data_IF_598916676472
#
_entry.id   IF_598916676472
#
_cell.length_a   1.000
_cell.length_b   1.000
_cell.length_c   1.000
_cell.angle_alpha   90.00
_cell.angle_beta   90.00
_cell.angle_gamma   90.00
#
_symmetry.space_group_name_H-M   'P 1'
#
loop_
_entity.id
_entity.type
_entity.pdbx_description
1 polymer ?
#
# COMPACT_ATOMS: atom_id res chain seq x y z
N UNK A 1 20.84 5.98 6.14
CA UNK A 1 19.68 6.90 6.20
C UNK A 1 20.05 8.89 6.39
N UNK A 2 20.66 8.89 7.03
CA UNK A 2 21.07 10.60 7.19
C UNK A 2 21.80 10.97 6.20
N UNK A 3 22.85 10.63 5.69
CA UNK A 3 23.43 10.40 4.30
C UNK A 3 22.68 10.40 2.77
N UNK A 4 21.24 9.68 2.94
CA UNK A 4 20.55 10.10 1.98
C UNK A 4 19.62 10.76 1.81
N UNK A 5 19.51 11.56 3.15
CA UNK A 5 18.31 12.66 2.94
C UNK A 5 19.36 13.96 3.40
N UNK A 6 20.80 13.69 3.34
CA UNK A 6 21.74 14.89 3.26
C UNK A 6 21.61 15.44 1.83
N UNK A 7 21.90 14.20 1.35
CA UNK A 7 22.11 14.23 -0.81
C UNK A 7 20.98 14.75 -1.55
N UNK A 8 19.52 14.04 -0.89
CA UNK A 8 18.46 15.04 -1.01
C UNK A 8 18.51 16.37 -0.91
N UNK A 9 18.26 16.71 0.43
CA UNK A 9 18.75 18.65 0.75
C UNK A 9 19.37 19.35 0.05
N UNK A 10 20.83 18.47 -0.48
CA UNK A 10 21.52 19.39 -1.07
C UNK A 10 21.16 19.36 -2.60
N UNK A 11 20.40 18.31 -3.07
CA UNK A 11 20.25 18.37 -4.86
C UNK A 11 18.90 19.25 -4.51
N UNK A 12 18.01 19.24 -3.66
CA UNK A 12 16.87 20.39 -3.47
C UNK A 12 17.45 21.66 -3.85
N UNK A 13 18.49 22.19 -2.93
CA UNK A 13 19.45 23.25 -3.02
C UNK A 13 19.59 23.96 -3.98
N UNK A 14 20.45 23.01 -4.98
CA UNK A 14 21.18 23.03 -5.94
C UNK A 14 19.85 23.35 -7.68
N UNK A 15 18.82 22.62 -7.02
CA UNK A 15 17.46 22.66 -8.12
C UNK A 15 16.98 23.85 -8.11
N UNK A 16 16.69 24.31 -6.54
CA UNK A 16 16.12 25.95 -6.40
C UNK A 16 16.97 26.71 -7.34
N UNK A 17 18.02 26.79 -6.96
CA UNK A 17 19.22 27.87 -7.55
C UNK A 17 18.71 27.74 -9.41
N UNK A 18 19.08 26.43 -9.48
CA UNK A 18 18.71 26.13 -11.06
C UNK A 18 17.76 26.82 -11.85
N UNK A 19 16.54 26.98 -11.06
CA UNK A 19 15.47 27.25 -11.30
C UNK A 19 15.42 28.98 -11.37
N UNK A 20 16.12 29.46 -10.47
CA UNK A 20 15.94 30.58 -10.81
C UNK A 20 16.72 31.11 -11.47
N UNK A 21 18.17 30.43 -11.85
CA UNK A 21 18.76 30.78 -13.10
C UNK A 21 17.83 30.26 -14.41
N UNK A 22 17.10 29.50 -14.44
CA UNK A 22 16.05 29.57 -15.96
C UNK A 22 15.64 30.35 -15.77
N UNK A 23 14.82 31.27 -15.13
CA UNK A 23 13.90 32.59 -15.25
C UNK A 23 14.29 33.72 -15.65
N UNK A 24 15.75 34.07 -15.41
CA UNK A 24 16.77 34.66 -16.32
C UNK A 24 16.39 34.74 -17.74
N UNK A 25 16.38 33.80 -18.31
CA UNK A 25 17.00 33.30 -19.69
C UNK A 25 15.43 33.65 -20.64
N UNK A 26 15.86 33.32 -22.16
CA UNK A 26 14.74 33.85 -22.74
C UNK A 26 14.18 32.49 -23.11
N UNK A 27 14.36 31.91 -23.12
CA UNK A 27 14.24 30.10 -23.62
C UNK A 27 13.58 29.46 -21.84
N UNK A 28 12.98 30.21 -21.39
CA UNK A 28 12.64 29.60 -20.02
C UNK A 28 11.85 28.47 -19.67
N UNK A 29 11.26 27.98 -20.57
CA UNK A 29 10.47 26.87 -20.57
C UNK A 29 11.18 25.50 -21.09
N UNK A 30 11.94 25.51 -21.99
CA UNK A 30 12.71 24.47 -22.48
C UNK A 30 14.12 24.33 -21.01
N UNK A 31 14.77 25.35 -20.63
CA UNK A 31 15.15 25.59 -19.73
C UNK A 31 14.71 24.70 -18.17
N UNK A 32 13.75 24.98 -18.10
CA UNK A 32 13.06 24.03 -16.63
C UNK A 32 12.88 22.81 -16.96
N UNK A 33 12.10 22.79 -17.94
CA UNK A 33 11.92 21.00 -18.69
C UNK A 33 13.55 20.00 -18.41
N UNK A 34 14.28 20.80 -19.28
CA UNK A 34 15.69 20.24 -19.28
C UNK A 34 16.10 20.02 -17.55
N UNK A 35 16.05 21.12 -17.04
CA UNK A 35 16.38 21.07 -15.29
C UNK A 35 15.19 20.18 -14.39
N UNK A 36 14.03 19.91 -14.87
CA UNK A 36 13.02 19.04 -14.18
C UNK A 36 13.63 17.36 -14.63
N UNK A 37 14.13 17.48 -15.79
CA UNK A 37 14.58 15.85 -16.13
C UNK A 37 16.05 15.45 -15.44
N UNK A 38 17.10 16.62 -15.70
CA UNK A 38 18.10 16.30 -14.76
C UNK A 38 17.50 16.23 -13.10
N UNK A 39 17.00 16.86 -12.60
CA UNK A 39 16.59 16.81 -11.20
C UNK A 39 15.47 15.42 -10.80
N UNK A 40 15.00 15.47 -11.87
CA UNK A 40 14.26 13.72 -11.72
C UNK A 40 14.90 12.58 -11.65
N UNK A 41 16.42 12.52 -12.64
CA UNK A 41 17.72 11.52 -13.05
C UNK A 41 18.29 11.35 -11.84
N UNK A 42 18.97 12.56 -10.77
CA UNK A 42 19.61 12.97 -9.89
C UNK A 42 18.40 12.21 -8.72
N UNK A 43 17.44 12.64 -8.28
CA UNK A 43 16.41 11.56 -7.50
C UNK A 43 16.14 10.40 -7.38
N UNK A 44 16.19 10.11 -8.37
CA UNK A 44 15.55 8.57 -8.98
C UNK A 44 16.31 7.43 -8.06
N UNK A 45 17.72 7.40 -8.22
CA UNK A 45 18.94 6.58 -7.78
C UNK A 45 18.51 6.37 -6.34
N UNK A 46 18.56 7.95 -5.42
CA UNK A 46 18.59 7.70 -3.96
C UNK A 46 17.10 7.53 -3.76
N UNK A 47 15.81 8.01 -4.44
CA UNK A 47 14.72 6.81 -4.00
C UNK A 47 14.62 5.66 -4.31
N UNK A 48 15.29 4.88 -4.98
CA UNK A 48 15.67 3.47 -5.24
C UNK A 48 16.33 2.70 -3.91
N UNK A 49 17.43 3.62 -3.37
CA UNK A 49 17.98 2.77 -2.30
C UNK A 49 17.61 3.36 -1.19
N UNK A 50 16.39 4.19 -0.72
CA UNK A 50 15.86 4.44 0.24
C UNK A 50 14.61 3.37 0.35
N UNK A 51 14.08 3.10 -0.91
CA UNK A 51 12.77 2.03 -0.51
C UNK A 51 13.18 0.50 -0.81
N UNK A 52 15.29 0.29 -1.20
CA UNK A 52 15.25 -0.41 -0.69
C UNK A 52 15.96 -0.86 0.53
N UNK A 53 16.36 0.05 0.87
CA UNK A 53 16.28 -0.27 2.73
C UNK A 53 15.25 0.06 3.54
N UNK A 54 13.94 0.68 2.87
CA UNK A 54 12.57 0.45 3.86
C UNK A 54 12.23 -1.19 3.37
N UNK A 55 12.37 -1.52 2.13
CA UNK A 55 12.11 -2.78 1.96
C UNK A 55 12.80 -4.17 2.77
N UNK A 56 14.09 -3.39 2.96
CA UNK A 56 14.88 -4.59 3.56
C UNK A 56 14.67 -4.57 4.93
N UNK A 57 14.42 -3.62 5.51
CA UNK A 57 13.66 -3.52 7.10
C UNK A 57 12.39 -4.00 7.43
N UNK A 58 11.66 -3.34 6.35
CA UNK A 58 10.37 -4.43 6.27
C UNK A 58 10.32 -6.33 6.30
N UNK A 59 11.55 -6.58 5.25
CA UNK A 59 11.12 -7.73 5.52
C UNK A 59 11.94 -8.69 6.86
N UNK A 60 13.26 -7.74 7.69
CA UNK A 60 13.86 -8.08 9.04
C UNK A 60 12.78 -8.26 9.92
N UNK A 61 12.20 -7.15 9.77
CA UNK A 61 10.84 -7.17 10.93
C UNK A 61 9.98 -8.47 10.97
N UNK A 62 9.60 -8.72 9.58
CA UNK A 62 8.42 -10.18 9.52
C UNK A 62 9.51 -11.24 9.75
N UNK A 63 10.52 -11.29 9.25
CA UNK A 63 11.45 -12.52 9.80
C UNK A 63 11.50 -12.61 11.52
N UNK A 64 12.04 -11.51 12.08
CA UNK A 64 12.13 -11.52 13.30
C UNK A 64 10.93 -11.82 14.44
N UNK A 65 9.79 -11.46 13.78
CA UNK A 65 8.17 -12.01 13.84
C UNK A 65 7.95 -13.20 14.05
N UNK A 66 8.72 -13.92 13.04
CA UNK A 66 8.05 -15.26 12.72
C UNK A 66 9.36 -16.00 13.44
N UNK A 67 10.76 -15.75 14.12
CA UNK A 67 11.56 -16.22 15.10
C UNK A 67 10.79 -16.08 16.10
N UNK A 68 10.64 -14.83 16.34
CA UNK A 68 9.91 -15.03 17.69
C UNK A 68 8.46 -15.79 17.92
N UNK A 69 7.92 -15.63 17.14
CA UNK A 69 6.50 -17.21 17.11
C UNK A 69 6.84 -18.41 17.43
N UNK A 70 7.96 -18.62 16.34
CA UNK A 70 8.83 -20.30 15.99
C UNK A 70 9.58 -20.48 17.88
N UNK A 71 10.22 -19.50 18.21
CA UNK A 71 10.77 -19.57 19.29
C UNK A 71 9.87 -19.99 20.74
N UNK A 72 8.43 -19.19 20.52
CA UNK A 72 7.03 -19.49 21.45
C UNK A 72 6.67 -21.07 20.97
N UNK A 73 6.78 -21.24 20.26
CA UNK A 73 6.25 -22.32 19.82
C UNK A 73 6.87 -23.95 20.32
N UNK A 74 8.63 -23.37 20.01
CA UNK A 74 9.10 -24.57 20.66
C UNK A 74 9.39 -24.43 22.37
N UNK A 75 9.08 -23.40 22.76
CA UNK A 75 9.21 -23.12 24.77
C UNK A 75 8.33 -23.62 24.88
N UNK A 76 6.73 -23.81 24.42
CA UNK A 76 5.19 -24.20 24.73
C UNK A 76 5.36 -26.10 24.32
N UNK A 77 6.22 -26.13 23.04
CA UNK A 77 6.20 -27.64 22.75
C UNK A 77 7.09 -28.02 24.57
N UNK A 78 8.11 -27.68 24.24
CA UNK A 78 8.67 -28.01 25.47
C UNK A 78 8.19 -27.80 27.04
N UNK A 79 7.68 -27.02 27.34
CA UNK A 79 6.54 -26.97 28.35
C UNK A 79 5.16 -27.09 28.74
N UNK A 80 4.83 -28.03 27.25
CA UNK A 80 3.96 -29.03 27.62
C UNK A 80 4.14 -30.51 27.98
N UNK A 81 5.15 -31.13 27.53
CA UNK A 81 5.82 -32.22 28.45
C UNK A 81 5.88 -32.27 29.85
N UNK A 82 6.48 -30.92 30.53
CA UNK A 82 6.27 -31.40 32.03
C UNK A 82 5.17 -31.03 32.46
N UNK A 83 4.31 -29.93 31.79
CA UNK A 83 2.80 -29.63 32.62
C UNK A 83 1.84 -30.99 32.28
N UNK A 84 2.16 -32.06 31.03
CA UNK A 84 1.48 -33.47 31.17
C UNK A 84 2.15 -34.17 31.86
N UNK A 85 3.37 -34.05 32.29
CA UNK A 85 4.14 -35.08 33.80
C UNK A 85 3.34 -34.41 35.19
N UNK A 86 3.67 -33.24 35.22
CA UNK A 86 2.88 -32.39 36.27
C UNK A 86 1.15 -32.93 36.67
N UNK A 87 0.51 -33.09 35.49
CA UNK A 87 -0.76 -33.19 35.70
C UNK A 87 -0.94 -34.81 35.72
N UNK A 88 -0.35 -35.54 35.72
CA UNK A 88 -0.44 -37.14 35.48
C UNK A 88 0.01 -36.97 37.29
N UNK A 89 1.17 -36.90 37.85
CA UNK A 89 1.57 -36.54 39.00
C UNK A 89 0.38 -36.14 39.59
N UNK A 90 -0.31 -35.15 39.60
CA UNK A 90 -1.11 -34.28 40.46
C UNK A 90 -2.36 -35.67 40.43
N UNK A 91 -2.99 -36.25 39.19
CA UNK A 91 -4.07 -37.09 39.34
C UNK A 91 -3.45 -38.47 40.46
N UNK A 92 -2.78 -38.51 40.19
CA UNK A 92 -1.83 -40.17 40.97
C UNK A 92 -2.33 -39.92 42.45
N UNK A 93 -1.55 -38.49 43.04
CA UNK A 93 -2.12 -37.81 44.31
C UNK A 93 -3.62 -37.55 44.30
N UNK A 94 -4.42 -37.08 43.74
CA UNK A 94 -5.77 -37.38 43.67
C UNK A 94 -6.96 -38.42 43.80
N UNK A 95 -6.11 -39.91 43.22
CA UNK A 95 -6.88 -41.29 43.00
C UNK A 95 -6.96 -41.69 44.65
N UNK A 96 -6.23 -41.25 45.31
CA UNK A 96 -6.02 -41.93 46.57
C UNK A 96 -6.25 -40.81 47.54
N UNK A 97 -7.12 -39.87 47.14
CA UNK A 97 -7.67 -38.38 48.41
C UNK A 97 -9.09 -39.21 48.33
N UNK A 98 -10.04 -39.56 49.64
CA UNK A 98 -11.16 -39.94 49.52
C UNK A 98 -12.28 -38.89 49.25
N UNK A 99 -13.15 -38.43 48.52
CA UNK A 99 -13.89 -37.92 47.80
C UNK A 99 -14.86 -37.39 48.81
N UNK A 100 -14.16 -36.58 50.01
CA UNK A 100 -15.61 -35.76 50.71
C UNK A 100 -16.33 -34.87 49.78
N UNK A 101 -17.43 -34.59 49.50
CA UNK A 101 -17.94 -33.67 48.99
C UNK A 101 -18.14 -32.48 49.95
N UNK A 102 -17.57 -31.19 50.05
CA UNK A 102 -18.02 -30.00 50.05
C UNK A 102 -17.59 -28.96 48.82
N UNK A 103 -18.38 -28.21 48.21
CA UNK A 103 -19.04 -27.27 48.52
C UNK A 103 -18.30 -25.92 48.76
N UNK A 104 -18.19 -25.25 47.99
CA UNK A 104 -16.61 -24.10 47.89
C UNK A 104 -17.60 -23.13 49.24
N UNK A 105 -15.58 -22.47 49.79
CA UNK A 105 -16.01 -21.49 50.57
C UNK A 105 -14.22 -21.02 50.17
N UNK A 106 -13.65 -19.41 50.19
CA UNK A 106 -11.89 -19.63 50.48
C UNK A 106 -11.68 -19.65 51.72
N UNK A 107 -9.77 -19.66 51.18
CA UNK A 107 -8.99 -19.05 52.16
C UNK A 107 -8.63 -19.33 53.34
N UNK A 108 -7.51 -20.04 53.96
CA UNK A 108 -6.54 -18.47 54.86
C UNK A 108 -5.10 -20.14 55.41
N UNK A 109 -4.12 -19.77 55.23
CA UNK A 109 -3.03 -19.38 55.87
C UNK A 109 -1.77 -19.78 55.40
N UNK A 110 -0.86 -18.88 55.76
CA UNK A 110 -0.68 -17.18 56.19
C UNK A 110 1.00 -16.53 56.09
N UNK A 111 1.03 -15.38 55.78
CA UNK A 111 1.80 -14.79 56.38
C UNK A 111 1.47 -13.02 56.23
N UNK A 112 2.03 -12.12 57.52
CA UNK A 112 1.03 -11.14 57.43
C UNK A 112 2.24 -9.94 56.62
N UNK A 113 1.48 -9.02 56.51
CA UNK A 113 2.56 -7.40 56.29
C UNK A 113 1.34 -6.73 55.10
N UNK A 114 0.62 -6.00 55.45
CA UNK A 114 -0.80 -5.56 54.33
C UNK A 114 -1.09 -3.77 55.45
N UNK A 115 0.01 -2.96 54.71
CA UNK A 115 -0.71 -1.37 55.04
C UNK A 115 -1.91 -1.27 54.05
N UNK A 116 -3.20 -1.00 53.85
CA UNK A 116 -3.89 -1.09 53.09
C UNK A 116 -4.18 -0.11 52.21
N UNK A 117 -4.86 0.10 51.07
CA UNK A 117 -5.76 0.94 50.73
C UNK A 117 -6.68 0.38 50.06
N UNK A 118 -7.52 -0.27 50.26
CA UNK A 118 -9.07 -0.84 49.70
C UNK A 118 -9.72 -0.04 48.61
N UNK A 119 -9.84 -0.34 47.51
CA UNK A 119 -10.77 0.43 46.52
C UNK A 119 -11.76 -0.77 46.40
N UNK A 120 -12.87 -0.46 46.51
CA UNK A 120 -13.82 -1.83 46.29
C UNK A 120 -14.19 -2.13 44.94
N UNK A 121 -14.23 -3.41 44.70
CA UNK A 121 -14.80 -3.84 43.44
C UNK A 121 -16.06 -4.07 43.11
N UNK A 122 -16.58 -3.50 42.21
CA UNK A 122 -18.08 -3.71 41.68
C UNK A 122 -17.86 -5.12 41.62
N UNK A 123 -19.09 -6.04 42.31
CA UNK A 123 -19.53 -7.25 41.41
C UNK A 123 -20.33 -7.01 39.96
N UNK A 124 -19.76 -7.47 39.31
CA UNK A 124 -20.57 -7.43 38.04
C UNK A 124 -20.97 -9.05 37.57
N UNK A 125 -22.27 -8.80 37.45
CA UNK A 125 -22.72 -10.17 37.08
C UNK A 125 -22.48 -10.81 35.83
N UNK A 126 -21.58 -12.10 35.77
CA UNK A 126 -21.03 -12.39 34.64
C UNK A 126 -21.69 -12.17 33.17
N UNK A 127 -23.75 -12.66 33.50
CA UNK A 127 -24.16 -12.97 32.37
C UNK A 127 -23.87 -12.21 30.84
N UNK A 128 -24.43 -10.66 32.08
CA UNK A 128 -24.68 -9.50 31.13
C UNK A 128 -23.51 -9.07 29.58
N UNK A 129 -22.31 -9.52 30.62
CA UNK A 129 -21.17 -9.60 29.58
C UNK A 129 -20.87 -10.45 28.39
N UNK A 130 -21.61 -11.67 28.59
CA UNK A 130 -21.08 -12.24 27.05
C UNK A 130 -22.48 -12.16 26.30
N UNK A 131 -23.59 -11.62 26.65
CA UNK A 131 -24.61 -11.02 25.38
C UNK A 131 -24.03 -9.79 24.42
N UNK A 132 -23.08 -8.87 25.34
CA UNK A 132 -22.35 -7.82 24.82
C UNK A 132 -21.42 -7.98 23.91
N UNK A 133 -20.65 -9.11 24.38
CA UNK A 133 -19.32 -9.30 23.69
C UNK A 133 -19.95 -10.49 22.34
N UNK A 134 -20.99 -11.12 22.32
CA UNK A 134 -21.62 -11.78 20.86
C UNK A 134 -22.21 -10.69 20.44
N UNK A 135 -22.66 -9.30 20.63
CA UNK A 135 -23.03 -8.42 19.84
C UNK A 135 -22.07 -7.60 19.24
N UNK A 136 -21.11 -7.37 19.69
CA UNK A 136 -19.65 -6.78 19.07
C UNK A 136 -19.02 -7.70 18.17
N UNK A 137 -19.12 -8.80 18.49
CA UNK A 137 -18.54 -9.67 17.34
C UNK A 137 -19.42 -10.33 16.07
N UNK A 138 -20.89 -9.99 16.01
CA UNK A 138 -21.60 -9.91 15.17
C UNK A 138 -21.21 -8.43 13.99
N UNK A 139 -21.04 -7.66 14.81
CA UNK A 139 -20.86 -5.78 14.14
C UNK A 139 -19.57 -6.47 13.45
N UNK A 140 -18.66 -6.38 14.00
CA UNK A 140 -17.37 -6.79 13.46
C UNK A 140 -17.56 -7.88 12.46
N UNK A 141 -17.95 -9.12 12.64
CA UNK A 141 -18.22 -9.94 11.42
C UNK A 141 -18.91 -9.31 10.08
N UNK A 142 -19.95 -8.56 10.46
CA UNK A 142 -21.00 -7.66 9.28
C UNK A 142 -19.67 -6.69 8.93
N UNK A 143 -19.17 -5.98 9.40
CA UNK A 143 -17.77 -5.12 8.94
C UNK A 143 -16.75 -5.84 8.03
N UNK A 144 -15.99 -6.92 8.64
CA UNK A 144 -15.43 -7.94 7.40
C UNK A 144 -16.24 -8.65 6.40
N UNK A 145 -17.23 -8.51 6.83
CA UNK A 145 -17.89 -8.99 5.66
C UNK A 145 -18.19 -7.87 4.20
N UNK A 146 -18.44 -6.89 4.89
CA UNK A 146 -18.78 -5.82 3.68
C UNK A 146 -17.24 -5.23 3.20
N UNK A 147 -16.46 -5.52 3.78
CA UNK A 147 -14.69 -5.23 3.00
C UNK A 147 -14.65 -5.86 2.37
N UNK A 148 -14.20 -7.51 2.62
CA UNK A 148 -14.29 -8.42 1.66
C UNK A 148 -15.38 -8.08 0.57
N UNK A 149 -16.49 -7.95 0.43
CA UNK A 149 -17.03 -7.69 -0.66
C UNK A 149 -16.86 -6.38 -1.39
N UNK A 150 -16.54 -5.36 -0.79
CA UNK A 150 -15.73 -4.34 -1.62
C UNK A 150 -14.44 -4.55 -1.90
N UNK A 151 -13.41 -5.28 -1.92
CA UNK A 151 -12.43 -5.62 -2.09
C UNK A 151 -12.94 -6.24 -3.20
N UNK A 152 -13.49 -7.65 -3.21
CA UNK A 152 -13.66 -8.27 -4.08
C UNK A 152 -14.54 -7.73 -5.58
N UNK A 153 -15.41 -6.56 -5.43
CA UNK A 153 -15.69 -5.75 -6.28
C UNK A 153 -14.54 -4.83 -7.14
N UNK A 154 -13.63 -4.22 -6.01
CA UNK A 154 -12.08 -3.14 -6.62
C UNK A 154 -10.95 -4.70 -7.57
N UNK A 155 -11.15 -5.92 -6.73
CA UNK A 155 -10.63 -6.55 -8.48
C UNK A 155 -11.69 -7.21 -9.30
N UNK A 156 -12.53 -7.02 -9.56
CA UNK A 156 -13.09 -7.28 -10.44
C UNK A 156 -13.06 -6.36 -11.42
N UNK A 157 -13.79 -4.60 -10.81
CA UNK A 157 -13.56 -3.81 -11.66
C UNK A 157 -11.73 -3.75 -12.42
N UNK A 158 -11.23 -3.97 -11.98
CA UNK A 158 -9.33 -3.75 -12.09
C UNK A 158 -9.30 -4.95 -13.30
N UNK A 159 -9.83 -6.43 -12.81
CA UNK A 159 -9.40 -7.32 -14.03
C UNK A 159 -10.39 -6.59 -15.43
N UNK A 160 -11.93 -6.64 -15.34
CA UNK A 160 -12.50 -5.90 -16.35
C UNK A 160 -11.61 -4.48 -17.12
N UNK A 161 -11.04 -3.66 -16.33
CA UNK A 161 -10.09 -2.33 -16.91
C UNK A 161 -8.89 -3.03 -17.86
N UNK A 162 -7.94 -4.12 -17.29
CA UNK A 162 -7.31 -4.74 -17.92
C UNK A 162 -6.88 -5.60 -18.75
N UNK A 163 -8.21 -6.07 -19.29
CA UNK A 163 -8.80 -6.73 -20.36
C UNK A 163 -9.59 -5.87 -21.39
N UNK A 164 -10.07 -4.61 -20.96
CA UNK A 164 -10.56 -3.59 -21.75
C UNK A 164 -9.33 -3.17 -22.76
N UNK A 165 -7.99 -3.15 -22.19
CA UNK A 165 -6.59 -2.19 -22.44
C UNK A 165 -5.99 -3.79 -23.26
N UNK A 166 -6.19 -4.74 -23.09
CA UNK A 166 -5.63 -5.78 -23.76
C UNK A 166 -6.04 -6.05 -24.57
N UNK A 167 -7.39 -6.00 -24.90
CA UNK A 167 -8.62 -5.84 -25.80
C UNK A 167 -8.34 -4.47 -26.78
N UNK A 168 -8.19 -3.60 -26.42
CA UNK A 168 -7.85 -2.10 -27.26
C UNK A 168 -6.16 -2.54 -27.89
N UNK A 169 -5.44 -3.07 -26.90
CA UNK A 169 -4.11 -3.18 -27.48
C UNK A 169 -3.70 -4.30 -28.92
N UNK A 170 -4.76 -5.47 -28.57
CA UNK A 170 -4.97 -6.49 -29.99
C UNK A 170 -5.61 -6.58 -31.12
N UNK A 171 -6.39 -5.27 -31.09
CA UNK A 171 -7.05 -4.54 -32.69
C UNK A 171 -6.03 -4.72 -33.08
N UNK A 172 -5.62 -4.86 -34.57
CA UNK A 172 -4.40 -5.21 -35.44
C UNK A 172 -4.62 -3.89 -36.29
N UNK A 173 -2.92 -3.11 -36.34
CA UNK A 173 -3.29 -1.79 -36.38
C UNK A 173 -4.15 -1.64 -37.96
N UNK A 174 -4.46 -0.75 -38.24
CA UNK A 174 -5.24 -0.12 -39.92
C UNK A 174 -4.42 -0.77 -40.84
N UNK A 175 -5.11 -1.01 -41.83
CA UNK A 175 -3.98 -1.57 -43.04
C UNK A 175 -3.62 -0.29 -43.09
N UNK A 176 -1.63 -0.97 -43.45
CA UNK A 176 -1.08 0.24 -44.52
C UNK A 176 -1.64 1.18 -45.51
N UNK A 177 -1.51 2.72 -45.32
CA UNK A 177 -2.13 2.93 -46.46
C UNK A 177 -1.55 2.21 -47.62
N UNK A 178 -1.79 2.28 -48.97
CA UNK A 178 -1.18 1.89 -50.23
C UNK A 178 -0.07 2.95 -50.51
N UNK A 179 1.22 2.53 -50.34
CA UNK A 179 2.37 3.23 -50.94
C UNK A 179 2.37 2.98 -52.22
N UNK A 180 2.04 4.65 -53.08
CA UNK A 180 2.00 4.35 -54.49
C UNK A 180 3.21 4.42 -55.07
N UNK A 181 3.29 3.23 -55.95
CA UNK A 181 4.84 2.65 -56.75
C UNK A 181 5.48 3.69 -57.66
N UNK A 182 6.38 3.38 -57.65
CA UNK A 182 7.15 4.05 -58.87
C UNK A 182 6.59 4.43 -60.19
N UNK A 183 5.93 3.60 -60.49
CA UNK A 183 5.38 3.68 -62.15
C UNK A 183 4.21 5.13 -62.16
N UNK A 184 3.43 5.12 -60.63
CA UNK A 184 2.58 5.91 -60.36
C UNK A 184 2.63 6.99 -60.28
N UNK A 185 3.91 7.46 -60.05
CA UNK A 185 4.96 9.19 -59.32
C UNK A 185 4.96 9.11 -61.19
N UNK A 186 5.34 8.49 -61.97
CA UNK A 186 6.30 8.83 -62.97
C UNK A 186 5.04 8.99 -63.71
N UNK A 187 3.79 8.57 -63.88
CA UNK A 187 2.68 8.85 -64.46
C UNK A 187 2.58 10.67 -64.60
N UNK A 188 2.39 11.07 -63.06
CA UNK A 188 2.13 12.49 -62.59
C UNK A 188 3.19 13.23 -63.35
N UNK A 189 4.13 12.89 -63.20
CA UNK A 189 5.11 13.73 -63.92
C UNK A 189 5.30 14.22 -64.75
N UNK A 190 4.48 13.07 -65.60
CA UNK A 190 4.86 13.38 -67.52
C UNK A 190 3.19 13.89 -68.05
N UNK A 191 2.65 14.87 -67.43
CA UNK A 191 1.34 15.66 -67.98
C UNK A 191 2.08 17.09 -67.95
N UNK A 192 2.05 17.48 -68.97
CA UNK A 192 1.88 19.00 -68.98
C UNK A 192 1.00 19.81 -68.50
N UNK A 193 1.02 21.20 -68.13
CA UNK A 193 0.31 22.32 -66.67
C UNK A 193 -0.94 22.17 -67.98
N UNK A 194 -1.74 22.74 -67.41
CA UNK A 194 -1.97 24.72 -67.42
C UNK A 194 -2.02 25.26 -66.24
N UNK A 195 -0.78 26.16 -65.83
CA UNK A 195 -0.80 27.49 -65.17
C UNK A 195 -2.26 27.57 -65.33
N UNK A 196 -2.93 28.18 -64.02
CA UNK A 196 -3.68 29.55 -63.38
C UNK A 196 -4.39 29.81 -62.23
N UNK A 197 -4.42 30.74 -61.41
CA UNK A 197 -4.69 31.41 -60.46
C UNK A 197 -4.73 31.11 -59.06
N UNK A 198 -4.09 32.15 -58.62
CA UNK A 198 -4.68 32.83 -57.30
C UNK A 198 -5.88 32.28 -56.62
N UNK A 199 -6.02 32.00 -55.04
CA UNK A 199 -6.42 32.91 -54.21
C UNK A 199 -6.48 32.63 -53.06
N UNK A 200 -5.70 34.02 -52.68
CA UNK A 200 -5.60 34.53 -50.95
C UNK A 200 -7.03 34.04 -50.68
N UNK A 201 -7.02 34.16 -49.53
CA UNK A 201 -7.52 34.40 -48.05
C UNK A 201 -8.39 33.71 -46.88
N UNK A 202 -8.76 33.86 -45.74
CA UNK A 202 -7.93 34.53 -44.49
C UNK A 202 -7.41 33.68 -43.34
N UNK A 203 -6.90 34.09 -42.41
CA UNK A 203 -6.94 33.81 -41.02
C UNK A 203 -8.25 34.09 -40.75
N UNK A 204 -8.90 32.68 -40.00
CA UNK A 204 -9.94 32.60 -38.86
C UNK A 204 -9.74 33.24 -37.80
N UNK A 205 -9.24 34.28 -37.39
CA UNK A 205 -9.32 34.43 -35.66
C UNK A 205 -10.44 34.08 -35.06
N UNK A 206 -10.29 33.34 -34.09
CA UNK A 206 -10.99 32.57 -32.99
C UNK A 206 -10.47 34.32 -31.32
N UNK A 207 -12.39 35.10 -31.73
CA UNK A 207 -12.73 35.59 -30.42
C UNK A 207 -12.91 34.94 -28.54
N UNK A 208 -11.64 35.30 -27.74
CA UNK A 208 -11.87 35.30 -26.77
C UNK A 208 -13.06 35.42 -26.05
N UNK A 209 -13.76 34.63 -25.67
CA UNK A 209 -14.56 34.78 -24.73
C UNK A 209 -14.50 34.51 -23.31
N UNK A 210 -14.23 35.71 -22.52
CA UNK A 210 -13.73 35.96 -21.17
C UNK A 210 -14.73 35.43 -20.34
N UNK A 211 -14.49 35.50 -18.97
CA UNK A 211 -14.86 34.73 -17.78
C UNK A 211 -15.87 34.68 -17.30
N UNK A 212 -16.58 33.75 -16.88
CA UNK A 212 -18.00 33.57 -15.93
C UNK A 212 -17.48 33.23 -14.60
N UNK A 213 -17.50 34.26 -13.54
CA UNK A 213 -17.69 34.21 -12.26
C UNK A 213 -17.28 32.65 -11.29
#
# INVERSE_FOLDING_TARGET
MQQIKQTQSEALARDAEAREACHKQFAINDCLLAQRLRHRAEMQPLQRERDAIESSLRRARAEAQRERVRQRQLEFAASEGERRTESLLQAADAASAPIKKQVGLGRAAGEPGVAASAAPVPHRSPGLSAQARQRQAEQAARQHAQQRAQMEARVRAHQAQVRQRQEARNKPAAAALPVPTAAEIAATLRSPAPVSVSASAPRAAVPGSGPAR
#
